data_IF_865304610387
#
_entry.id   IF_865304610387
#
_cell.length_a   1.000
_cell.length_b   1.000
_cell.length_c   1.000
_cell.angle_alpha   90.00
_cell.angle_beta   90.00
_cell.angle_gamma   90.00
#
_symmetry.space_group_name_H-M   'P 1'
#
loop_
_entity.id
_entity.type
_entity.pdbx_description
1 polymer ?
#
# COMPACT_ATOMS: atom_id res chain seq x y z
N UNK A 1 -0.24 -23.33 -27.05
CA UNK A 1 0.17 -21.69 -25.71
C UNK A 1 -1.32 -21.69 -24.93
N UNK A 2 -1.68 -21.85 -23.95
CA UNK A 2 -2.80 -21.35 -23.55
C UNK A 2 -2.08 -20.18 -23.18
N UNK A 3 -2.94 -18.60 -23.56
CA UNK A 3 -2.61 -17.67 -23.12
C UNK A 3 -3.51 -17.27 -21.55
N UNK A 4 -2.31 -17.27 -20.58
CA UNK A 4 -2.37 -16.94 -19.49
C UNK A 4 -3.31 -15.76 -19.02
N UNK A 5 -4.93 -15.37 -18.81
CA UNK A 5 -5.59 -14.27 -18.55
C UNK A 5 -4.96 -13.59 -17.85
N UNK A 6 -4.61 -12.38 -18.53
CA UNK A 6 -4.14 -11.25 -16.97
C UNK A 6 -5.38 -10.67 -16.52
N UNK A 7 -6.69 -11.35 -16.35
CA UNK A 7 -7.59 -10.93 -15.71
C UNK A 7 -7.94 -12.34 -14.62
N UNK A 8 -8.65 -11.96 -13.30
CA UNK A 8 -9.15 -12.70 -13.04
C UNK A 8 -10.44 -13.13 -13.66
N UNK A 9 -10.64 -14.77 -13.76
CA UNK A 9 -11.77 -15.02 -14.36
C UNK A 9 -12.78 -14.88 -13.60
N UNK A 10 -12.89 -14.88 -12.20
CA UNK A 10 -14.36 -14.65 -11.27
C UNK A 10 -14.78 -13.11 -10.94
N UNK A 11 -13.52 -12.35 -10.63
CA UNK A 11 -13.98 -10.93 -10.35
C UNK A 11 -14.14 -10.37 -11.68
N UNK A 12 -13.33 -10.54 -12.83
CA UNK A 12 -13.41 -9.59 -14.23
C UNK A 12 -12.28 -8.57 -13.64
N UNK A 13 -11.35 -8.37 -12.60
CA UNK A 13 -10.27 -7.42 -12.42
C UNK A 13 -9.13 -7.80 -13.24
N UNK A 14 -8.26 -7.30 -13.24
CA UNK A 14 -7.01 -7.53 -13.52
C UNK A 14 -6.03 -8.07 -12.29
N UNK A 15 -5.46 -8.81 -12.45
CA UNK A 15 -4.56 -9.33 -11.88
C UNK A 15 -3.52 -8.70 -11.02
N UNK A 16 -3.15 -7.95 -11.70
CA UNK A 16 -2.03 -7.22 -11.30
C UNK A 16 -3.21 -5.97 -10.24
N UNK A 17 -2.75 -5.65 -9.02
CA UNK A 17 -3.71 -4.69 -8.18
C UNK A 17 -3.12 -3.52 -8.27
N UNK A 18 -2.38 -3.06 -9.24
CA UNK A 18 -1.89 -1.50 -9.12
C UNK A 18 -2.86 -0.22 -9.58
N UNK A 19 -4.08 -0.90 -9.82
CA UNK A 19 -5.08 0.17 -10.04
C UNK A 19 -5.44 0.57 -8.44
N UNK A 20 -5.81 -0.86 -7.49
CA UNK A 20 -5.74 0.10 -6.14
C UNK A 20 -5.21 1.45 -5.70
N UNK A 21 -4.07 1.89 -6.26
CA UNK A 21 -3.50 3.33 -6.18
C UNK A 21 -3.82 3.97 -7.22
N UNK A 22 -5.17 4.11 -7.85
CA UNK A 22 -4.94 4.46 -8.19
C UNK A 22 -6.22 6.09 -7.48
N UNK A 23 -6.22 6.97 -7.96
CA UNK A 23 -7.15 8.46 -6.91
C UNK A 23 -6.57 8.20 -5.14
N UNK A 24 -5.16 7.67 -4.89
CA UNK A 24 -4.86 8.37 -3.96
C UNK A 24 -4.39 9.48 -3.42
N UNK A 25 -5.22 10.58 -1.75
CA UNK A 25 -4.81 12.01 -2.09
C UNK A 25 -3.37 11.71 -1.48
N UNK A 26 -2.71 13.08 -2.05
CA UNK A 26 -1.41 13.77 -1.91
C UNK A 26 -0.98 13.56 -0.53
N UNK A 27 -1.74 13.57 0.87
CA UNK A 27 -1.12 13.30 1.73
C UNK A 27 -1.04 11.63 1.90
N UNK A 28 -1.25 10.90 1.61
CA UNK A 28 -1.10 9.88 1.90
C UNK A 28 -0.21 8.89 0.68
N UNK A 29 -0.16 9.61 -0.59
CA UNK A 29 1.15 9.42 -1.83
C UNK A 29 2.50 9.79 -0.83
N UNK A 30 2.25 10.86 -0.42
CA UNK A 30 3.35 11.57 0.54
C UNK A 30 3.71 10.34 1.33
N UNK A 31 3.23 9.97 2.11
CA UNK A 31 3.79 9.13 3.21
C UNK A 31 4.14 7.83 2.85
N UNK A 32 3.56 7.03 2.02
CA UNK A 32 3.68 5.90 1.03
C UNK A 32 5.10 6.46 0.41
N UNK A 33 5.39 7.52 -0.01
CA UNK A 33 6.84 7.12 -0.42
C UNK A 33 8.00 7.58 0.71
N UNK A 34 7.35 8.17 1.91
CA UNK A 34 8.94 8.06 3.23
C UNK A 34 8.66 6.78 3.35
N UNK A 35 7.42 5.96 3.16
CA UNK A 35 7.36 4.60 4.10
C UNK A 35 8.39 3.13 3.05
N UNK A 36 8.27 3.98 1.74
CA UNK A 36 8.84 2.90 0.62
C UNK A 36 10.81 3.15 0.92
N UNK A 37 11.21 4.88 1.14
CA UNK A 37 12.18 5.26 1.47
C UNK A 37 13.03 4.38 2.73
N UNK A 38 11.98 4.12 3.41
CA UNK A 38 12.45 3.76 5.34
C UNK A 38 12.92 1.85 4.74
N UNK A 39 12.30 1.69 4.07
CA UNK A 39 12.41 0.35 3.47
C UNK A 39 13.53 -0.37 2.37
N UNK A 40 13.48 0.95 1.73
CA UNK A 40 14.76 1.06 0.55
C UNK A 40 16.32 1.01 1.01
N UNK A 41 16.11 1.94 3.02
CA UNK A 41 17.45 2.00 3.33
C UNK A 41 17.59 0.84 4.30
N UNK A 42 16.50 0.13 4.97
CA UNK A 42 16.18 -0.85 5.90
C UNK A 42 16.85 -2.38 4.94
N UNK A 43 16.20 -2.49 3.96
CA UNK A 43 16.65 -3.63 3.13
C UNK A 43 17.67 -4.11 2.35
N UNK A 44 18.68 -2.71 2.15
CA UNK A 44 19.95 -2.68 2.04
C UNK A 44 20.67 -2.57 2.78
N UNK A 45 20.49 -2.78 4.42
CA UNK A 45 20.90 -3.44 5.40
C UNK A 45 22.03 -1.47 6.09
N UNK A 46 21.12 -0.51 5.70
CA UNK A 46 20.98 0.63 6.33
C UNK A 46 20.39 1.42 7.61
N UNK A 47 21.58 1.45 8.54
CA UNK A 47 20.10 1.71 10.16
C UNK A 47 19.72 2.77 10.13
N UNK A 48 18.18 2.89 9.87
CA UNK A 48 17.41 3.65 9.63
C UNK A 48 16.04 3.82 11.11
N UNK A 49 16.71 4.91 12.24
CA UNK A 49 16.24 4.47 13.53
C UNK A 49 14.60 5.32 13.32
N UNK A 50 14.41 5.81 12.64
CA UNK A 50 13.24 6.39 11.99
C UNK A 50 11.72 5.81 11.50
N UNK A 51 12.41 4.41 11.12
CA UNK A 51 11.37 3.64 10.33
C UNK A 51 9.99 3.37 11.03
N UNK A 52 9.94 2.91 12.54
CA UNK A 52 8.82 2.99 13.15
C UNK A 52 7.62 4.14 12.97
N UNK A 53 8.44 5.78 13.19
CA UNK A 53 7.63 6.69 13.39
C UNK A 53 6.70 6.72 11.62
N UNK A 54 7.71 6.50 10.87
CA UNK A 54 7.11 6.74 9.66
C UNK A 54 5.86 5.65 9.01
N UNK A 55 5.95 4.16 9.64
CA UNK A 55 5.03 3.23 9.75
C UNK A 55 4.13 4.17 10.31
N UNK A 56 3.91 4.12 11.80
CA UNK A 56 2.90 5.00 12.58
C UNK A 56 2.35 5.89 11.72
N UNK A 57 2.85 6.86 11.17
CA UNK A 57 2.52 8.34 10.08
C UNK A 57 1.69 7.10 9.06
N UNK A 58 2.11 6.56 8.34
CA UNK A 58 1.70 5.63 7.30
C UNK A 58 0.39 4.95 7.62
N UNK A 59 0.17 3.77 8.58
CA UNK A 59 -0.70 3.64 9.09
C UNK A 59 -1.97 4.80 9.59
N UNK A 60 -1.53 5.36 10.02
CA UNK A 60 -2.45 6.91 10.48
C UNK A 60 -3.38 7.57 9.76
N UNK A 61 -2.41 7.81 8.29
CA UNK A 61 -2.98 8.14 6.78
C UNK A 61 -3.69 6.92 6.21
N UNK A 62 -3.68 5.82 6.31
CA UNK A 62 -4.56 5.06 5.71
C UNK A 62 -5.64 4.91 6.34
N UNK A 63 -5.61 4.91 7.92
CA UNK A 63 -6.71 5.17 8.61
C UNK A 63 -7.61 6.40 8.40
N UNK A 64 -7.10 7.73 8.26
CA UNK A 64 -7.46 8.48 7.75
C UNK A 64 -8.47 8.50 6.67
N UNK A 65 -7.96 8.23 6.05
CA UNK A 65 -8.58 8.35 4.27
C UNK A 65 -9.76 7.01 4.71
N UNK A 66 -9.74 6.12 4.78
CA UNK A 66 -10.46 4.67 4.93
C UNK A 66 -12.03 5.30 5.66
N UNK A 67 -12.01 6.22 7.18
CA UNK A 67 -12.67 6.26 7.74
C UNK A 67 -13.79 7.65 7.54
N UNK A 68 -12.68 8.59 6.52
CA UNK A 68 -13.10 9.76 5.87
C UNK A 68 -13.96 9.14 4.41
N UNK A 69 -13.96 7.65 4.14
CA UNK A 69 -14.66 7.73 2.88
C UNK A 69 -13.53 7.81 1.29
N UNK A 70 -12.32 8.33 1.91
CA UNK A 70 -11.44 9.14 0.97
C UNK A 70 -10.77 7.83 -0.45
N UNK A 71 -11.10 6.75 0.71
CA UNK A 71 -10.44 5.53 -0.03
C UNK A 71 -11.20 4.14 0.63
N UNK A 72 -11.44 3.74 -1.03
CA UNK A 72 -12.23 2.17 -0.53
C UNK A 72 -11.37 1.13 0.71
N UNK A 73 -12.62 0.35 1.67
CA UNK A 73 -11.51 -0.39 2.15
C UNK A 73 -10.70 -1.67 1.49
N UNK A 74 -10.73 -1.97 0.32
CA UNK A 74 -10.19 -2.98 -0.28
C UNK A 74 -8.53 -2.28 -0.83
N UNK A 75 -8.70 -0.68 -1.03
CA UNK A 75 -7.43 -0.18 -1.05
C UNK A 75 -6.45 0.02 -0.02
N UNK A 76 -7.58 0.46 1.25
CA UNK A 76 -6.93 0.36 2.43
C UNK A 76 -6.08 -0.76 2.76
N UNK A 77 -6.48 -1.86 2.85
CA UNK A 77 -6.11 -2.99 3.10
C UNK A 77 -4.96 -3.18 2.19
N UNK A 78 -5.03 -3.37 0.93
CA UNK A 78 -3.74 -3.39 -0.06
C UNK A 78 -2.45 -2.88 0.26
N UNK A 79 -2.84 -1.49 0.83
CA UNK A 79 -1.88 -0.12 0.91
C UNK A 79 -1.06 -0.86 2.03
N UNK A 80 -1.91 -1.39 3.25
CA UNK A 80 -1.28 -1.83 4.39
C UNK A 80 -0.50 -3.07 4.01
N UNK A 81 -0.91 -4.10 3.72
CA UNK A 81 -0.22 -5.39 3.00
C UNK A 81 0.59 -4.95 1.77
N UNK A 82 1.16 -3.88 1.23
CA UNK A 82 2.07 -3.48 0.51
C UNK A 82 3.28 -2.62 1.14
N UNK A 83 2.55 -1.82 1.85
CA UNK A 83 3.83 -0.55 2.23
C UNK A 83 3.83 -1.02 3.98
N UNK A 84 2.76 -1.58 4.66
CA UNK A 84 2.78 -1.60 6.00
C UNK A 84 3.43 -3.27 6.26
N UNK A 85 3.97 -4.30 5.00
CA UNK A 85 3.95 -5.71 5.44
C UNK A 85 3.22 -6.38 6.39
N UNK A 86 1.79 -5.81 6.45
CA UNK A 86 0.52 -6.59 7.00
C UNK A 86 0.00 -7.80 6.55
N UNK A 87 -0.15 -9.05 7.21
CA UNK A 87 -1.07 -9.73 7.17
C UNK A 87 -2.44 -9.70 7.10
N UNK A 88 -3.28 -10.03 6.42
CA UNK A 88 -4.81 -10.22 6.74
C UNK A 88 -5.23 -11.59 7.21
N UNK A 89 -5.53 -11.99 8.61
CA UNK A 89 -6.13 -12.57 9.47
C UNK A 89 -7.24 -13.35 8.36
#
# INVERSE_FOLDING_TARGET
MAMLSEYDLKTGLPKDKGYLECGLPDFLRQSIRIMEEAWEKLDNGVEYLHWDGDYCSLQTDINNAEVNQIISPEQAWYLREKYLRMERE
#
